data_IF_192339495823
#
_entry.id   IF_192339495823
#
_cell.length_a   1.000
_cell.length_b   1.000
_cell.length_c   1.000
_cell.angle_alpha   90.00
_cell.angle_beta   90.00
_cell.angle_gamma   90.00
#
_symmetry.space_group_name_H-M   'P 1'
#
loop_
_entity.id
_entity.type
_entity.pdbx_description
1 polymer ?
#
# COMPACT_ATOMS: atom_id res chain seq x y z
N UNK A 1 7.97 43.06 0.95
CA UNK A 1 8.35 42.15 0.53
C UNK A 1 6.49 41.12 1.13
N UNK A 2 6.27 40.27 0.05
CA UNK A 2 4.99 39.92 0.41
C UNK A 2 5.40 38.47 1.16
N UNK A 3 4.40 38.57 2.61
CA UNK A 3 4.48 37.08 3.33
C UNK A 3 3.14 36.75 3.23
N UNK A 4 3.26 35.54 2.59
CA UNK A 4 1.68 34.42 2.34
C UNK A 4 2.27 33.61 3.46
N UNK A 5 1.07 33.79 4.66
CA UNK A 5 0.92 33.11 5.75
C UNK A 5 -0.08 31.97 5.46
N UNK A 6 0.07 30.63 6.03
CA UNK A 6 -0.86 29.28 6.00
C UNK A 6 -0.88 28.75 7.05
N UNK A 7 -2.33 28.75 7.44
CA UNK A 7 -2.58 27.90 8.91
C UNK A 7 -3.19 26.66 8.82
N UNK A 8 -2.40 25.48 8.85
CA UNK A 8 -3.22 24.16 8.26
C UNK A 8 -3.85 23.64 9.05
N UNK A 9 -3.85 24.03 10.42
CA UNK A 9 -5.23 23.94 11.17
C UNK A 9 -6.56 23.96 11.27
N UNK A 10 -6.92 25.28 10.47
CA UNK A 10 -7.71 25.90 10.24
C UNK A 10 -7.74 25.83 8.42
N UNK A 11 -7.15 25.53 8.10
CA UNK A 11 -6.99 25.94 6.27
C UNK A 11 -7.13 26.91 6.12
N UNK A 12 -6.95 28.47 6.58
CA UNK A 12 -6.87 29.29 5.88
C UNK A 12 -5.41 29.73 5.90
N UNK A 13 -5.28 31.26 4.69
CA UNK A 13 -4.74 31.33 3.99
C UNK A 13 -4.70 32.98 3.73
N UNK A 14 -3.76 33.91 4.98
CA UNK A 14 -3.59 34.90 4.15
C UNK A 14 -2.31 35.68 4.18
N UNK A 15 -2.04 36.45 3.24
CA UNK A 15 -1.48 37.54 2.08
C UNK A 15 -0.99 39.00 2.96
N UNK A 16 0.08 39.19 3.67
CA UNK A 16 0.42 40.24 3.93
C UNK A 16 1.67 41.25 3.12
N UNK A 17 1.46 42.28 3.33
CA UNK A 17 2.79 43.17 2.87
C UNK A 17 3.45 43.99 3.66
N UNK A 18 4.73 43.69 3.71
CA UNK A 18 5.08 44.32 4.25
C UNK A 18 6.36 45.22 4.00
N UNK A 19 6.42 46.76 4.26
CA UNK A 19 7.26 47.54 3.36
C UNK A 19 8.56 47.46 4.27
N UNK A 20 8.49 47.60 5.80
CA UNK A 20 9.41 47.80 6.78
C UNK A 20 10.51 46.37 6.22
N UNK A 21 11.87 46.82 5.70
CA UNK A 21 12.54 46.01 5.79
C UNK A 21 13.37 45.70 7.02
N UNK A 22 13.21 46.73 7.82
CA UNK A 22 13.86 46.00 9.53
C UNK A 22 13.20 44.76 9.97
N UNK A 23 11.91 44.83 10.01
CA UNK A 23 10.68 44.06 10.35
C UNK A 23 11.21 42.47 9.55
N UNK A 24 11.85 42.56 8.30
CA UNK A 24 12.04 41.10 8.13
C UNK A 24 13.80 40.40 8.07
N UNK A 25 14.41 41.28 8.85
CA UNK A 25 16.27 40.78 8.54
C UNK A 25 16.14 39.67 9.73
N UNK A 26 15.27 39.62 10.58
CA UNK A 26 15.42 38.21 11.10
C UNK A 26 15.21 36.73 10.14
N UNK A 27 13.93 36.96 9.17
CA UNK A 27 14.11 35.60 8.04
C UNK A 27 15.43 35.48 7.42
N UNK A 28 16.29 36.40 6.97
CA UNK A 28 17.06 36.72 6.15
C UNK A 28 18.21 35.57 6.66
N UNK A 29 19.06 34.94 5.69
CA UNK A 29 19.98 33.48 6.14
C UNK A 29 19.54 32.62 7.16
N UNK A 30 18.56 32.58 7.19
CA UNK A 30 17.36 31.55 7.34
C UNK A 30 17.28 30.39 6.11
N UNK A 31 17.45 29.06 6.06
CA UNK A 31 16.86 28.05 4.97
C UNK A 31 15.27 27.87 5.06
N UNK A 32 14.84 27.25 3.77
CA UNK A 32 13.67 27.18 3.85
C UNK A 32 13.77 25.40 4.78
N UNK A 33 12.47 25.23 5.62
CA UNK A 33 11.82 24.52 6.05
C UNK A 33 12.65 24.29 7.86
N UNK A 34 13.16 26.01 8.01
CA UNK A 34 13.56 26.34 9.09
C UNK A 34 12.60 26.72 10.00
N UNK A 35 12.34 26.28 10.85
CA UNK A 35 11.41 27.16 12.11
C UNK A 35 11.91 28.58 13.03
N UNK A 36 11.17 29.65 12.84
CA UNK A 36 11.53 30.63 13.18
C UNK A 36 10.54 31.64 14.26
N UNK A 37 10.45 32.46 14.85
CA UNK A 37 9.51 33.06 15.74
C UNK A 37 9.71 34.02 15.07
N UNK A 38 8.14 35.04 15.49
CA UNK A 38 8.02 36.34 14.39
C UNK A 38 7.50 37.33 15.05
N UNK A 39 7.50 36.88 16.42
CA UNK A 39 7.74 38.50 16.99
C UNK A 39 7.73 39.56 16.83
N UNK A 40 9.05 40.15 16.09
CA UNK A 40 9.78 41.22 15.71
C UNK A 40 8.72 41.51 14.34
N UNK A 41 8.01 40.97 13.89
CA UNK A 41 6.88 41.64 12.58
C UNK A 41 5.67 42.30 13.34
N UNK A 42 5.27 42.41 15.10
CA UNK A 42 4.48 43.17 15.34
C UNK A 42 3.39 42.17 17.00
N UNK A 43 3.24 43.03 17.54
CA UNK A 43 2.62 42.51 18.83
C UNK A 43 1.72 41.49 18.51
N UNK A 44 0.91 41.45 17.41
CA UNK A 44 -0.46 40.59 16.92
C UNK A 44 0.33 38.87 16.50
N UNK A 45 1.71 39.03 16.27
CA UNK A 45 2.12 37.81 15.64
C UNK A 45 3.25 37.37 16.75
N UNK A 46 3.18 37.96 18.43
CA UNK A 46 3.40 37.13 19.46
C UNK A 46 3.62 36.02 19.74
N UNK A 47 4.57 35.11 20.05
CA UNK A 47 5.13 33.51 20.45
C UNK A 47 3.87 32.63 19.20
N UNK A 48 3.68 33.58 18.07
CA UNK A 48 4.19 32.18 16.62
C UNK A 48 5.16 31.73 16.31
N UNK A 49 5.32 30.63 16.37
CA UNK A 49 6.40 30.30 15.13
C UNK A 49 5.64 29.44 14.05
N UNK A 50 6.68 30.12 12.98
CA UNK A 50 6.67 29.62 11.65
C UNK A 50 7.45 29.02 10.82
N UNK A 51 7.32 28.03 10.28
CA UNK A 51 8.32 27.38 9.28
C UNK A 51 8.35 27.85 7.56
N UNK A 52 9.52 28.38 7.42
CA UNK A 52 9.80 28.57 6.18
C UNK A 52 9.58 27.74 5.30
N UNK A 53 8.08 27.89 4.13
CA UNK A 53 7.80 26.98 3.12
C UNK A 53 8.36 27.36 1.45
N UNK A 54 9.01 28.04 1.33
CA UNK A 54 9.38 28.40 0.23
C UNK A 54 8.86 30.41 -0.07
N UNK A 55 9.24 29.97 -1.38
CA UNK A 55 9.04 31.39 -1.91
C UNK A 55 9.58 31.96 -3.54
N UNK A 56 9.26 32.80 -3.92
CA UNK A 56 9.23 33.36 -5.23
C UNK A 56 10.39 34.81 -5.50
N UNK A 57 11.07 34.46 -6.52
CA UNK A 57 12.09 35.32 -5.87
C UNK A 57 11.85 36.89 -7.30
N UNK A 58 12.16 37.82 -7.38
CA UNK A 58 11.68 39.12 -7.96
C UNK A 58 10.86 38.52 -9.46
N UNK A 59 11.94 38.11 -9.95
CA UNK A 59 11.69 37.19 -11.38
C UNK A 59 11.28 36.23 -11.39
N UNK A 60 10.20 35.71 -10.30
CA UNK A 60 9.31 34.59 -10.40
C UNK A 60 9.50 32.97 -10.54
N UNK A 61 11.16 33.10 -9.98
CA UNK A 61 11.45 31.85 -10.07
C UNK A 61 11.60 31.03 -8.70
N UNK A 62 11.31 29.75 -8.72
CA UNK A 62 10.83 29.19 -7.14
C UNK A 62 12.32 29.15 -6.30
N UNK A 63 11.49 29.02 -5.21
CA UNK A 63 12.95 28.16 -4.24
C UNK A 63 12.97 27.18 -4.37
N UNK A 64 14.02 26.26 -4.07
CA UNK A 64 14.40 24.58 -4.26
C UNK A 64 15.24 24.08 -3.25
N UNK A 65 14.34 23.61 -2.06
CA UNK A 65 15.21 22.95 -0.89
C UNK A 65 16.39 21.94 -1.05
N UNK A 66 17.52 22.12 -0.76
CA UNK A 66 18.97 21.49 -0.66
C UNK A 66 19.68 22.50 -1.94
N UNK A 67 19.19 23.49 -2.18
CA UNK A 67 20.49 24.04 -3.27
C UNK A 67 20.88 25.62 -1.64
N UNK A 68 21.95 25.37 -1.63
CA UNK A 68 22.88 25.95 -0.52
C UNK A 68 22.97 27.28 -0.82
N UNK A 69 22.16 28.00 -1.72
CA UNK A 69 22.48 29.40 -2.17
C UNK A 69 21.53 30.49 -2.13
N UNK A 70 21.67 31.63 -2.06
CA UNK A 70 20.89 32.97 -2.16
C UNK A 70 20.67 33.22 -3.12
N UNK A 71 21.66 33.17 -4.20
CA UNK A 71 21.28 33.08 -5.67
C UNK A 71 20.68 31.83 -6.89
N UNK A 72 20.55 31.73 -7.73
CA UNK A 72 19.90 31.35 -8.77
C UNK A 72 20.96 30.34 -9.45
N UNK A 73 20.53 29.27 -9.57
CA UNK A 73 21.37 27.90 -10.26
C UNK A 73 20.76 27.47 -11.15
N UNK A 74 21.24 26.93 -12.25
CA UNK A 74 20.49 26.10 -13.39
C UNK A 74 20.84 24.32 -12.99
N UNK A 75 19.62 23.87 -12.53
CA UNK A 75 19.79 22.20 -12.19
C UNK A 75 19.05 21.80 -13.33
N UNK A 76 19.66 20.33 -13.72
CA UNK A 76 18.69 19.69 -14.64
C UNK A 76 17.72 18.53 -13.87
N UNK A 77 16.64 19.00 -13.69
CA UNK A 77 15.16 18.78 -13.49
C UNK A 77 14.55 17.66 -13.59
N UNK A 78 14.14 16.26 -13.14
CA UNK A 78 13.70 15.20 -13.52
C UNK A 78 12.49 15.17 -13.16
N UNK A 79 11.04 14.17 -13.22
CA UNK A 79 10.08 13.84 -12.50
C UNK A 79 9.98 13.84 -11.50
N UNK A 80 9.19 14.23 -10.68
CA UNK A 80 9.39 14.19 -9.20
C UNK A 80 9.71 15.17 -8.51
N UNK A 81 10.65 15.80 -8.72
CA UNK A 81 11.28 17.07 -8.57
C UNK A 81 10.41 18.03 -8.21
N UNK A 82 11.12 18.56 -7.52
CA UNK A 82 9.72 20.70 -7.39
C UNK A 82 10.56 21.31 -8.15
N UNK A 83 9.82 22.32 -8.85
CA UNK A 83 10.01 23.56 -9.86
C UNK A 83 10.17 22.93 -11.27
N UNK A 84 9.41 21.77 -11.38
CA UNK A 84 9.36 21.23 -12.82
C UNK A 84 8.20 20.11 -12.70
N UNK A 85 7.42 20.24 -14.03
CA UNK A 85 6.61 18.93 -14.53
C UNK A 85 7.01 18.81 -16.01
N UNK A 86 7.41 17.97 -16.28
CA UNK A 86 7.90 17.07 -17.31
C UNK A 86 6.49 16.55 -18.28
N UNK A 87 6.68 16.94 -19.24
CA UNK A 87 5.97 16.38 -20.73
C UNK A 87 5.92 15.09 -21.43
N UNK A 88 6.94 14.98 -21.57
CA UNK A 88 7.17 13.51 -21.64
C UNK A 88 7.93 12.86 -20.77
N UNK A 89 7.20 11.23 -21.21
CA UNK A 89 8.01 10.58 -20.03
C UNK A 89 9.25 10.37 -20.02
N UNK A 90 10.28 10.21 -19.44
CA UNK A 90 11.92 10.04 -19.16
C UNK A 90 12.12 11.66 -19.19
N UNK A 91 11.79 12.81 -19.72
CA UNK A 91 12.25 14.28 -19.77
C UNK A 91 12.96 14.97 -18.80
N UNK A 92 14.43 14.99 -19.32
CA UNK A 92 14.97 16.08 -17.77
C UNK A 92 14.89 16.99 -18.92
N UNK A 93 14.70 18.57 -18.01
CA UNK A 93 15.11 19.79 -18.12
C UNK A 93 15.66 20.95 -17.55
N UNK A 94 17.04 21.30 -18.14
CA UNK A 94 17.81 21.84 -17.22
C UNK A 94 17.08 23.50 -16.87
N UNK A 95 16.94 23.57 -15.52
CA UNK A 95 15.83 25.10 -15.32
C UNK A 95 16.66 26.02 -14.15
N UNK A 96 16.32 27.08 -14.49
CA UNK A 96 17.12 28.46 -13.73
C UNK A 96 16.24 27.87 -12.17
N UNK A 97 16.56 27.99 -10.84
CA UNK A 97 15.77 27.85 -9.94
C UNK A 97 16.63 28.83 -8.64
N UNK A 98 15.67 29.45 -8.11
CA UNK A 98 16.29 30.27 -6.91
C UNK A 98 16.80 29.19 -5.53
N UNK A 99 17.62 29.27 -4.93
CA UNK A 99 18.62 28.78 -4.12
C UNK A 99 17.37 28.87 -2.77
N UNK A 100 17.78 28.02 -1.50
CA UNK A 100 16.92 27.83 -0.60
C UNK A 100 17.20 29.01 0.97
N UNK A 101 18.34 29.51 0.80
CA UNK A 101 18.02 30.72 1.80
C UNK A 101 17.63 32.12 1.39
N UNK A 102 16.72 32.50 2.53
CA UNK A 102 16.08 33.41 2.15
C UNK A 102 16.58 35.09 2.28
N UNK A 103 16.86 35.74 1.56
CA UNK A 103 17.29 36.77 1.11
C UNK A 103 16.66 38.31 0.93
N UNK A 104 16.57 39.94 0.59
CA UNK A 104 16.37 40.23 0.50
C UNK A 104 15.55 40.58 -1.34
N UNK A 105 16.37 39.52 -1.82
CA UNK A 105 15.72 39.43 -3.84
C UNK A 105 14.65 38.74 -3.77
N UNK A 106 13.70 38.36 -2.54
CA UNK A 106 12.54 37.70 -3.01
C UNK A 106 11.37 38.82 -3.29
N UNK A 107 10.29 38.42 -4.05
CA UNK A 107 8.96 39.06 -4.21
C UNK A 107 8.28 38.34 -3.23
N UNK A 108 7.69 36.74 -2.37
CA UNK A 108 7.00 36.42 -1.41
C UNK A 108 7.48 35.55 -1.30
N UNK A 109 7.34 35.05 0.29
CA UNK A 109 7.91 34.37 1.15
C UNK A 109 6.39 33.09 0.90
N UNK A 110 6.69 32.33 1.52
CA UNK A 110 5.24 31.44 1.59
C UNK A 110 5.91 30.66 3.31
N UNK A 111 5.28 31.30 4.36
CA UNK A 111 5.24 30.79 6.03
C UNK A 111 4.15 29.72 6.29
N UNK A 112 4.24 28.83 6.85
CA UNK A 112 3.30 27.90 7.47
C UNK A 112 3.31 27.93 9.16
N UNK A 113 2.30 28.68 9.66
CA UNK A 113 2.59 28.34 10.95
C UNK A 113 2.24 27.33 11.38
N UNK A 114 3.44 26.89 12.75
CA UNK A 114 3.66 25.50 13.62
C UNK A 114 2.73 25.92 14.59
N UNK A 115 3.39 26.80 15.51
CA UNK A 115 2.41 27.26 16.95
C UNK A 115 1.56 28.36 16.91
N UNK A 116 0.64 27.98 17.41
CA UNK A 116 -0.44 29.00 17.41
C UNK A 116 0.36 30.01 18.68
N UNK A 117 0.73 31.28 18.40
CA UNK A 117 1.00 32.67 19.47
C UNK A 117 -0.31 32.46 20.14
N UNK A 118 -0.51 33.87 21.12
CA UNK A 118 -1.52 34.55 22.17
C UNK A 118 -2.60 35.02 21.36
N UNK A 119 -2.34 35.73 20.35
CA UNK A 119 -3.24 36.57 20.03
C UNK A 119 -3.65 35.89 18.59
N UNK A 120 -5.10 36.14 18.28
CA UNK A 120 -5.99 35.78 16.88
C UNK A 120 -5.57 37.05 15.52
N UNK A 121 -5.27 36.43 14.94
CA UNK A 121 -4.91 37.15 13.30
C UNK A 121 -6.20 36.39 12.67
N UNK A 122 -6.95 37.96 12.19
CA UNK A 122 -8.02 38.03 11.01
C UNK A 122 -8.23 37.65 10.08
N UNK A 123 -8.81 36.22 9.39
CA UNK A 123 -8.79 36.11 8.31
C UNK A 123 -7.67 35.03 8.46
N UNK A 124 -7.05 34.50 9.16
CA UNK A 124 -5.85 33.24 9.29
C UNK A 124 -6.15 32.57 10.43
N UNK A 125 -6.41 32.71 11.97
CA UNK A 125 -6.33 32.14 13.02
C UNK A 125 -8.06 31.94 13.37
N UNK A 126 -8.82 33.05 12.80
CA UNK A 126 -10.23 33.22 13.90
C UNK A 126 -10.62 32.17 13.00
N UNK A 127 -11.30 31.78 11.65
CA UNK A 127 -12.25 31.43 11.33
C UNK A 127 -11.80 29.99 10.74
N UNK A 128 -12.42 28.88 11.10
CA UNK A 128 -12.26 27.18 10.63
C UNK A 128 -12.57 27.43 9.28
N UNK A 129 -11.86 27.15 8.21
CA UNK A 129 -12.15 26.48 6.93
C UNK A 129 -12.48 25.09 6.51
N UNK A 130 -13.61 24.88 6.32
CA UNK A 130 -13.64 23.10 6.80
C UNK A 130 -13.91 22.11 5.33
N UNK A 131 -13.09 20.82 5.90
CA UNK A 131 -12.77 20.20 4.53
C UNK A 131 -13.93 19.61 3.66
N UNK A 132 -14.08 20.53 2.62
CA UNK A 132 -15.11 19.69 1.94
C UNK A 132 -15.64 18.42 1.51
N UNK A 133 -14.21 17.43 1.06
CA UNK A 133 -14.64 16.30 0.65
C UNK A 133 -13.78 15.52 1.65
N UNK A 134 -14.54 14.40 2.26
CA UNK A 134 -14.57 12.99 3.23
C UNK A 134 -13.24 11.99 2.05
N UNK A 135 -13.16 10.96 2.95
CA UNK A 135 -12.34 9.54 2.70
C UNK A 135 -13.18 9.00 1.54
N UNK A 136 -13.01 9.02 -0.04
CA UNK A 136 -13.36 7.82 -0.69
C UNK A 136 -12.86 6.39 -0.60
N UNK A 137 -12.28 5.95 0.29
CA UNK A 137 -11.60 4.59 0.09
C UNK A 137 -12.57 3.82 1.51
N UNK A 138 -13.12 2.72 1.25
CA UNK A 138 -13.94 1.80 2.65
C UNK A 138 -12.61 1.96 3.66
N UNK A 139 -11.28 1.48 3.76
CA UNK A 139 -10.52 1.35 4.73
C UNK A 139 -10.45 2.93 5.21
N UNK A 140 -10.25 3.82 4.84
CA UNK A 140 -9.98 5.46 5.52
C UNK A 140 -11.88 5.84 5.71
N UNK A 141 -12.85 5.34 5.41
CA UNK A 141 -13.76 5.77 5.92
C UNK A 141 -14.03 4.93 7.48
N UNK A 142 -13.97 4.00 7.88
CA UNK A 142 -13.32 3.30 8.63
C UNK A 142 -12.35 3.25 9.62
N UNK A 143 -11.62 4.21 9.17
CA UNK A 143 -10.65 4.91 10.24
C UNK A 143 -10.58 6.12 10.62
N UNK A 144 -12.07 7.02 9.73
CA UNK A 144 -12.17 8.13 10.49
C UNK A 144 -13.51 8.02 11.48
N UNK A 145 -14.25 6.85 10.95
CA UNK A 145 -15.65 7.26 12.43
C UNK A 145 -15.19 5.53 13.40
N UNK A 146 -14.29 5.17 13.17
CA UNK A 146 -13.44 3.66 14.22
C UNK A 146 -14.69 2.89 14.23
N UNK A 147 -14.91 2.55 12.56
CA UNK A 147 -15.69 1.21 12.45
C UNK A 147 -15.15 0.10 12.39
N UNK A 148 -15.98 -1.31 12.85
CA UNK A 148 -15.39 -2.43 12.66
C UNK A 148 -15.39 -2.91 11.48
N UNK A 149 -15.24 -3.96 11.14
CA UNK A 149 -14.88 -4.27 9.50
C UNK A 149 -16.53 -5.33 9.12
N UNK A 150 -17.61 -4.92 9.73
CA UNK A 150 -18.67 -6.02 9.81
C UNK A 150 -19.73 -4.58 9.49
N UNK A 151 -19.70 -2.89 9.91
CA UNK A 151 -20.20 -2.33 9.66
C UNK A 151 -20.03 -1.99 8.10
N UNK A 152 -21.32 -1.55 7.99
CA UNK A 152 -21.41 -0.61 6.42
C UNK A 152 -21.01 0.44 6.54
N UNK A 153 -20.08 0.23 5.56
CA UNK A 153 -18.94 1.59 5.44
C UNK A 153 -20.51 3.00 4.47
N UNK A 154 -20.92 2.35 3.56
CA UNK A 154 -22.10 3.19 2.68
C UNK A 154 -22.96 4.09 3.72
N UNK A 155 -23.17 4.30 4.72
CA UNK A 155 -24.06 4.91 5.25
C UNK A 155 -23.14 5.88 5.90
N UNK A 156 -21.79 6.02 6.33
CA UNK A 156 -21.00 6.94 6.89
C UNK A 156 -20.44 7.63 5.73
N UNK A 157 -20.39 7.58 4.87
CA UNK A 157 -20.22 8.60 3.62
C UNK A 157 -20.63 9.92 3.72
N UNK A 158 -19.35 10.75 3.76
CA UNK A 158 -19.65 12.28 4.06
C UNK A 158 -19.78 12.63 2.49
N UNK A 159 -21.54 12.97 2.45
CA UNK A 159 -21.92 13.97 1.28
C UNK A 159 -22.06 15.37 2.10
N UNK A 160 -21.87 16.02 0.49
CA UNK A 160 -22.20 17.74 0.52
C UNK A 160 -23.07 17.64 -0.77
N UNK A 161 -23.90 18.65 -0.20
CA UNK A 161 -24.75 19.21 -1.45
C UNK A 161 -24.34 20.07 -2.32
N UNK A 162 -24.82 20.20 -3.31
CA UNK A 162 -24.70 21.22 -4.26
C UNK A 162 -25.82 21.77 -4.53
N UNK A 163 -25.92 23.12 -4.52
CA UNK A 163 -27.36 23.92 -4.33
C UNK A 163 -26.75 24.80 -5.60
N UNK A 164 -27.64 25.00 -6.30
CA UNK A 164 -27.45 26.09 -8.06
C UNK A 164 -28.82 26.32 -7.94
N UNK A 165 -28.92 27.83 -8.70
CA UNK A 165 -29.89 28.88 -8.77
C UNK A 165 -30.80 27.98 -9.62
N UNK A 166 -31.84 28.31 -9.28
CA UNK A 166 -33.04 27.74 -10.24
C UNK A 166 -32.94 26.03 -10.50
N UNK A 167 -31.84 25.51 -9.76
CA UNK A 167 -32.38 24.19 -9.58
C UNK A 167 -32.58 23.36 -8.10
N UNK A 168 -33.21 22.35 -8.20
CA UNK A 168 -33.08 21.25 -7.13
C UNK A 168 -31.59 20.77 -6.10
N UNK A 169 -31.81 21.40 -4.73
CA UNK A 169 -30.55 20.46 -4.16
C UNK A 169 -30.17 19.07 -4.41
N UNK A 170 -28.75 19.04 -5.10
CA UNK A 170 -28.69 17.48 -5.17
C UNK A 170 -27.39 17.27 -4.44
N UNK A 171 -27.71 16.08 -3.60
CA UNK A 171 -26.69 15.33 -2.93
C UNK A 171 -25.66 14.89 -3.59
N UNK A 172 -24.46 15.04 -3.67
CA UNK A 172 -23.30 14.01 -3.96
C UNK A 172 -22.41 13.23 -2.89
N UNK A 173 -22.56 12.14 -3.47
CA UNK A 173 -21.34 11.42 -2.86
C UNK A 173 -20.27 10.42 -3.46
N UNK A 174 -19.28 10.22 -3.01
CA UNK A 174 -18.39 9.71 -3.70
C UNK A 174 -18.32 8.25 -4.11
N UNK A 175 -18.71 7.83 -5.02
CA UNK A 175 -18.09 6.19 -5.04
C UNK A 175 -17.41 5.36 -4.48
N UNK A 176 -17.93 4.89 -3.58
CA UNK A 176 -16.69 4.00 -2.55
C UNK A 176 -15.78 3.11 -3.67
N UNK A 177 -14.30 3.49 -3.30
CA UNK A 177 -13.41 2.78 -3.43
C UNK A 177 -13.06 1.33 -2.55
N UNK A 178 -12.64 0.10 -3.39
CA UNK A 178 -12.13 -1.20 -2.26
C UNK A 178 -13.29 -1.50 -1.09
N UNK A 179 -14.76 -1.08 -1.99
CA UNK A 179 -15.83 -2.26 -1.00
C UNK A 179 -16.03 -3.23 -1.61
N UNK A 180 -15.84 -4.39 -1.01
CA UNK A 180 -16.02 -5.51 -1.35
C UNK A 180 -17.74 -5.50 -1.38
N UNK A 181 -18.13 -5.99 -2.93
CA UNK A 181 -19.38 -6.21 -3.45
C UNK A 181 -19.42 -7.51 -3.96
N UNK A 182 -20.54 -8.34 -3.68
CA UNK A 182 -21.11 -9.54 -4.42
C UNK A 182 -20.66 -9.75 -5.52
N UNK A 183 -20.60 -8.67 -6.49
CA UNK A 183 -19.73 -8.79 -8.00
C UNK A 183 -18.45 -9.49 -7.57
N UNK A 184 -17.68 -8.40 -6.59
CA UNK A 184 -16.03 -8.77 -6.36
C UNK A 184 -16.21 -10.40 -5.78
N UNK A 185 -16.46 -10.90 -4.71
CA UNK A 185 -16.94 -11.87 -4.30
C UNK A 185 -16.85 -13.05 -5.61
N UNK A 186 -18.23 -12.99 -6.27
CA UNK A 186 -18.26 -14.09 -7.50
C UNK A 186 -16.94 -13.59 -8.34
N UNK A 187 -16.74 -12.63 -8.94
CA UNK A 187 -15.59 -13.14 -9.96
C UNK A 187 -14.64 -13.45 -9.12
N UNK A 188 -14.11 -13.25 -7.97
CA UNK A 188 -13.06 -14.24 -7.25
C UNK A 188 -13.36 -16.02 -6.99
N UNK A 189 -14.29 -15.84 -6.88
CA UNK A 189 -15.01 -17.78 -7.17
C UNK A 189 -14.92 -17.75 -8.34
N UNK A 190 -15.05 -17.59 -9.26
CA UNK A 190 -14.72 -17.60 -10.48
C UNK A 190 -14.01 -18.05 -11.17
N UNK A 191 -12.70 -16.77 -11.05
CA UNK A 191 -11.38 -17.15 -11.19
C UNK A 191 -11.15 -18.45 -10.85
N UNK A 192 -11.60 -18.70 -9.55
CA UNK A 192 -10.58 -19.86 -8.75
C UNK A 192 -11.42 -21.32 -9.34
N UNK A 193 -12.95 -21.41 -9.87
CA UNK A 193 -13.25 -22.14 -10.75
C UNK A 193 -12.19 -22.33 -11.76
N UNK A 194 -12.48 -21.38 -12.67
CA UNK A 194 -11.66 -21.71 -13.86
C UNK A 194 -10.24 -22.23 -13.66
N UNK A 195 -9.55 -21.97 -12.63
CA UNK A 195 -8.34 -22.68 -11.99
C UNK A 195 -8.48 -23.99 -12.03
N UNK A 196 -9.60 -24.09 -11.26
CA UNK A 196 -9.78 -25.94 -10.92
C UNK A 196 -10.25 -26.54 -12.12
N UNK A 197 -11.14 -26.13 -13.02
CA UNK A 197 -11.75 -26.56 -14.11
C UNK A 197 -10.20 -26.85 -15.51
N UNK A 198 -9.22 -25.62 -15.15
CA UNK A 198 -8.21 -26.12 -15.52
C UNK A 198 -7.11 -26.89 -15.74
N UNK A 199 -6.95 -27.66 -14.20
CA UNK A 199 -6.08 -28.70 -13.38
C UNK A 199 -7.26 -30.04 -13.93
N UNK A 200 -8.36 -29.71 -13.70
CA UNK A 200 -9.25 -30.71 -13.86
C UNK A 200 -9.04 -31.41 -15.62
N UNK A 201 -9.09 -30.57 -16.67
CA UNK A 201 -9.32 -30.98 -18.08
C UNK A 201 -7.96 -31.06 -18.34
N UNK A 202 -6.64 -30.20 -17.77
CA UNK A 202 -5.33 -31.15 -18.19
C UNK A 202 -4.96 -32.60 -17.74
N UNK A 203 -5.20 -32.58 -16.26
CA UNK A 203 -5.59 -34.38 -15.63
C UNK A 203 -6.11 -35.31 -16.92
N UNK A 204 -7.50 -34.88 -16.98
CA UNK A 204 -8.14 -35.92 -17.92
C UNK A 204 -7.47 -35.60 -19.55
N UNK A 205 -6.97 -34.85 -19.96
CA UNK A 205 -6.10 -34.32 -21.26
C UNK A 205 -4.76 -35.60 -21.19
N UNK A 206 -4.36 -35.29 -19.96
CA UNK A 206 -3.01 -36.14 -19.56
C UNK A 206 -3.32 -37.93 -19.32
N UNK A 207 -4.52 -38.04 -19.17
CA UNK A 207 -4.88 -39.66 -19.07
C UNK A 207 -5.47 -39.96 -19.91
N UNK A 208 -6.40 -39.41 -20.85
CA UNK A 208 -6.31 -39.62 -22.08
C UNK A 208 -5.53 -40.02 -23.37
N UNK A 209 -4.57 -38.82 -23.13
CA UNK A 209 -3.11 -39.11 -24.13
C UNK A 209 -2.62 -40.69 -23.68
N UNK A 210 -2.49 -40.54 -22.18
CA UNK A 210 -1.36 -41.99 -21.77
C UNK A 210 -2.43 -43.46 -21.93
N UNK A 211 -3.70 -43.54 -21.91
CA UNK A 211 -4.56 -44.19 -22.83
C UNK A 211 -4.26 -44.59 -24.20
N UNK A 212 -4.25 -43.43 -25.07
CA UNK A 212 -3.93 -43.62 -26.13
C UNK A 212 -2.98 -44.21 -26.86
N UNK A 213 -1.53 -43.70 -25.75
CA UNK A 213 -0.21 -43.72 -26.05
C UNK A 213 0.05 -45.94 -25.63
N UNK A 214 -1.04 -46.44 -24.93
CA UNK A 214 -1.13 -47.41 -24.40
C UNK A 214 -1.73 -48.20 -25.24
N UNK A 215 -3.09 -47.93 -25.94
CA UNK A 215 -3.11 -48.84 -27.42
C UNK A 215 -2.53 -48.45 -28.08
N UNK A 216 -1.43 -47.55 -28.55
CA UNK A 216 -0.96 -47.53 -30.14
C UNK A 216 0.27 -48.44 -29.74
N UNK A 217 0.97 -48.37 -28.69
CA UNK A 217 2.36 -49.57 -27.46
C UNK A 217 1.97 -50.95 -27.50
N UNK A 218 0.41 -51.56 -27.40
CA UNK A 218 -0.01 -52.55 -27.89
C UNK A 218 0.10 -52.98 -29.14
N UNK A 219 -0.21 -52.48 -30.07
CA UNK A 219 -1.07 -52.51 -31.16
C UNK A 219 0.75 -52.90 -31.64
N UNK A 220 1.62 -51.95 -32.12
CA UNK A 220 2.88 -51.94 -32.48
C UNK A 220 3.28 -53.59 -31.74
N UNK A 221 3.27 -53.20 -30.47
CA UNK A 221 3.78 -54.83 -30.45
C UNK A 221 3.56 -55.74 -30.44
N UNK A 222 2.17 -56.37 -31.04
CA UNK A 222 1.14 -57.17 -31.09
C UNK A 222 1.40 -57.28 -33.11
N UNK A 223 2.09 -56.27 -33.77
CA UNK A 223 2.36 -56.13 -34.64
C UNK A 223 3.95 -56.85 -35.10
N UNK A 224 4.72 -56.48 -33.91
CA UNK A 224 5.62 -56.72 -33.33
C UNK A 224 5.91 -58.72 -33.48
N UNK A 225 5.28 -58.99 -33.25
CA UNK A 225 4.42 -60.44 -32.63
C UNK A 225 4.02 -60.99 -33.81
N UNK A 226 3.22 -60.29 -34.97
CA UNK A 226 2.57 -61.20 -35.86
C UNK A 226 3.92 -61.30 -36.59
N UNK A 227 4.65 -60.41 -37.00
CA UNK A 227 5.59 -60.24 -38.04
C UNK A 227 7.04 -61.12 -36.90
N UNK A 228 7.26 -61.71 -36.35
CA UNK A 228 7.75 -62.64 -35.58
C UNK A 228 7.21 -63.78 -35.79
N UNK A 229 5.88 -64.43 -35.29
CA UNK A 229 5.49 -65.04 -35.53
C UNK A 229 5.25 -65.95 -37.58
N UNK A 230 5.36 -65.10 -38.11
CA UNK A 230 5.02 -65.38 -39.24
C UNK A 230 6.46 -65.38 -39.98
N UNK A 231 7.93 -64.70 -39.74
CA UNK A 231 8.95 -64.99 -39.93
C UNK A 231 9.41 -66.42 -39.14
N UNK A 232 8.62 -67.05 -37.84
CA UNK A 232 9.32 -67.95 -37.54
C UNK A 232 8.42 -69.08 -37.95
N UNK A 233 7.29 -68.91 -38.98
CA UNK A 233 6.68 -70.02 -39.43
C UNK A 233 7.30 -70.72 -40.42
N UNK A 234 8.10 -69.27 -41.44
CA UNK A 234 8.69 -69.59 -42.88
C UNK A 234 10.23 -70.58 -42.35
N UNK A 235 10.65 -70.34 -41.52
CA UNK A 235 11.65 -71.01 -41.27
C UNK A 235 11.10 -72.52 -40.33
N UNK A 236 9.98 -72.74 -40.16
CA UNK A 236 9.96 -74.46 -40.47
C UNK A 236 9.84 -74.98 -41.28
N UNK A 237 9.42 -74.06 -42.47
CA UNK A 237 9.08 -75.01 -43.88
C UNK A 237 11.00 -75.50 -44.89
N UNK A 238 11.36 -75.31 -43.81
CA UNK A 238 12.92 -75.65 -44.12
C UNK A 238 13.86 -76.41 -43.66
N UNK A 239 13.47 -77.14 -42.60
CA UNK A 239 13.98 -78.10 -42.06
C UNK A 239 12.98 -79.48 -41.16
N UNK A 240 12.85 -79.93 -42.64
CA UNK A 240 12.49 -81.90 -42.19
C UNK A 240 13.66 -82.66 -43.16
N UNK A 241 14.98 -82.90 -42.41
CA UNK A 241 15.35 -84.40 -42.26
C UNK A 241 16.34 -84.18 -41.22
N UNK A 242 16.55 -85.26 -40.55
CA UNK A 242 16.79 -86.29 -39.42
C UNK A 242 16.48 -86.63 -38.15
N UNK A 243 16.17 -88.16 -37.92
CA UNK A 243 16.04 -88.96 -37.37
C UNK A 243 16.99 -89.17 -36.21
N UNK A 244 16.91 -89.76 -35.01
CA UNK A 244 17.68 -89.24 -33.50
C UNK A 244 18.64 -90.70 -33.55
N UNK A 245 19.76 -90.06 -32.25
CA UNK A 245 19.83 -91.87 -31.66
C UNK A 245 20.83 -90.99 -30.20
N UNK A 246 20.84 -91.76 -28.99
CA UNK A 246 20.63 -91.15 -27.84
C UNK A 246 21.77 -91.54 -26.85
N UNK A 247 21.79 -91.71 -25.50
CA UNK A 247 22.42 -91.36 -23.93
C UNK A 247 23.16 -90.42 -23.60
N UNK A 248 23.01 -90.19 -22.18
CA UNK A 248 23.81 -90.33 -20.98
C UNK A 248 24.66 -89.28 -20.71
N UNK A 249 23.78 -88.55 -19.66
CA UNK A 249 24.33 -87.87 -18.04
C UNK A 249 25.53 -87.59 -17.66
N UNK A 250 25.62 -85.84 -17.50
CA UNK A 250 26.29 -84.98 -16.13
C UNK A 250 27.60 -84.80 -15.87
N UNK A 251 28.17 -84.25 -15.28
CA UNK A 251 27.55 -82.58 -14.82
C UNK A 251 28.67 -81.52 -15.40
N UNK A 252 28.22 -80.11 -14.20
CA UNK A 252 29.60 -79.42 -14.32
C UNK A 252 29.58 -77.69 -15.54
N UNK A 253 29.70 -76.69 -14.57
CA UNK A 253 29.73 -75.55 -14.07
C UNK A 253 29.65 -74.37 -14.27
N UNK A 254 29.26 -73.12 -13.72
CA UNK A 254 29.03 -71.85 -14.01
C UNK A 254 30.01 -71.43 -15.16
N UNK A 255 29.27 -69.97 -15.43
CA UNK A 255 30.06 -68.34 -14.79
C UNK A 255 29.28 -67.10 -15.06
N UNK A 256 28.77 -66.34 -14.31
CA UNK A 256 28.57 -65.29 -14.26
C UNK A 256 29.44 -63.75 -14.68
N UNK A 257 29.12 -62.55 -14.40
CA UNK A 257 28.11 -62.04 -14.73
C UNK A 257 28.35 -60.82 -15.54
N UNK A 258 28.01 -59.61 -16.49
CA UNK A 258 27.61 -58.84 -15.20
C UNK A 258 26.51 -57.63 -15.30
N UNK A 259 26.11 -57.23 -14.27
CA UNK A 259 25.32 -55.44 -14.07
C UNK A 259 24.42 -55.09 -15.01
N UNK A 260 23.41 -54.03 -14.66
CA UNK A 260 23.02 -53.64 -13.86
C UNK A 260 21.68 -53.41 -12.95
N UNK A 261 21.62 -52.48 -12.00
CA UNK A 261 20.65 -53.22 -11.46
C UNK A 261 20.03 -51.61 -11.61
N UNK A 262 18.48 -52.02 -11.74
CA UNK A 262 17.70 -50.80 -11.54
C UNK A 262 17.18 -50.73 -9.67
N UNK A 263 16.96 -49.08 -9.06
CA UNK A 263 16.69 -48.94 -8.12
C UNK A 263 15.28 -48.35 -8.28
N UNK A 264 14.29 -48.42 -7.83
CA UNK A 264 13.56 -47.68 -7.90
C UNK A 264 13.58 -46.26 -6.66
N UNK A 265 12.73 -45.21 -6.22
CA UNK A 265 12.50 -44.66 -5.27
C UNK A 265 11.35 -45.17 -4.35
N UNK A 266 11.00 -45.58 -3.20
CA UNK A 266 9.93 -46.11 -2.80
C UNK A 266 10.13 -45.12 -1.62
N UNK A 267 8.64 -44.98 -1.02
CA UNK A 267 8.63 -43.78 0.08
C UNK A 267 9.45 -43.72 1.36
N UNK A 268 9.68 -42.63 2.24
CA UNK A 268 9.67 -42.24 3.12
C UNK A 268 8.62 -43.16 4.36
N UNK A 269 9.87 -43.41 5.51
CA UNK A 269 9.12 -43.33 6.40
C UNK A 269 10.33 -42.15 7.66
N UNK A 270 9.58 -41.92 8.94
CA UNK A 270 10.67 -41.35 9.94
C UNK A 270 11.47 -41.71 11.13
N UNK A 271 12.12 -41.00 11.95
CA UNK A 271 12.71 -41.06 13.11
C UNK A 271 13.93 -41.59 13.11
N UNK A 272 15.44 -40.65 13.90
CA UNK A 272 15.90 -41.25 14.72
C UNK A 272 17.37 -40.34 14.78
N UNK A 273 17.49 -39.72 16.06
CA UNK A 273 18.43 -38.89 16.42
C UNK A 273 19.99 -39.32 16.08
N UNK A 274 20.67 -38.21 16.61
CA UNK A 274 22.09 -38.02 17.24
C UNK A 274 23.36 -37.88 16.33
N UNK A 275 24.33 -37.05 16.62
CA UNK A 275 25.96 -37.15 16.75
C UNK A 275 26.95 -37.08 15.17
N UNK A 276 27.97 -36.23 14.68
CA UNK A 276 28.34 -34.97 15.50
C UNK A 276 29.74 -34.44 14.79
N UNK A 277 30.39 -33.26 15.08
CA UNK A 277 31.51 -32.92 14.55
C UNK A 277 31.46 -32.96 12.81
N UNK A 278 32.44 -31.60 12.24
CA UNK A 278 33.48 -30.72 12.69
C UNK A 278 32.92 -29.77 11.67
N UNK A 279 33.38 -28.80 11.02
CA UNK A 279 34.23 -27.68 11.71
C UNK A 279 34.17 -26.24 10.67
N UNK A 280 34.43 -25.09 11.00
CA UNK A 280 35.44 -23.88 10.72
C UNK A 280 34.49 -23.22 9.65
N UNK A 281 34.25 -22.05 9.09
CA UNK A 281 34.93 -21.17 9.85
C UNK A 281 33.91 -19.57 9.85
N UNK A 282 33.41 -18.67 10.61
CA UNK A 282 34.12 -17.84 11.23
C UNK A 282 33.54 -16.44 10.72
N UNK A 283 32.86 -15.57 11.39
CA UNK A 283 32.43 -14.07 11.51
C UNK A 283 31.91 -13.57 12.41
N UNK A 284 32.79 -12.99 13.34
CA UNK A 284 31.94 -12.41 14.74
C UNK A 284 31.39 -11.22 13.78
N UNK A 285 30.22 -10.76 14.79
CA UNK A 285 30.11 -9.35 15.28
C UNK A 285 28.92 -9.28 16.75
N UNK A 286 29.24 -8.41 17.66
CA UNK A 286 28.51 -8.78 19.07
C UNK A 286 27.58 -7.86 19.10
N UNK A 287 26.27 -8.43 20.15
CA UNK A 287 25.45 -7.72 20.36
C UNK A 287 25.76 -7.02 21.33
N UNK A 288 24.69 -5.88 21.53
CA UNK A 288 25.25 -5.05 22.97
C UNK A 288 23.90 -5.87 24.19
N UNK A 289 24.33 -6.18 25.30
CA UNK A 289 23.55 -6.89 26.49
C UNK A 289 22.68 -5.36 27.40
N UNK A 290 21.40 -5.72 27.84
CA UNK A 290 20.63 -5.03 28.52
C UNK A 290 21.12 -4.63 29.96
N UNK A 291 21.06 -3.66 30.58
CA UNK A 291 21.69 -3.67 32.33
C UNK A 291 21.51 -1.97 32.41
N UNK A 292 20.03 -2.02 33.48
CA UNK A 292 20.10 -0.99 34.97
C UNK A 292 19.87 0.41 34.35
N UNK A 293 18.94 0.34 35.14
CA UNK A 293 18.41 1.99 35.47
C UNK A 293 19.04 2.46 37.06
N UNK A 294 19.42 3.20 37.45
CA UNK A 294 19.17 3.88 38.76
C UNK A 294 18.16 5.11 38.98
N UNK A 295 17.30 4.46 40.53
CA UNK A 295 16.28 5.83 40.52
C UNK A 295 16.39 6.88 41.62
N UNK A 296 15.96 7.70 42.23
CA UNK A 296 15.84 8.81 42.81
C UNK A 296 14.97 9.98 42.60
N UNK A 297 13.75 10.03 43.23
CA UNK A 297 13.15 10.23 44.38
C UNK A 297 13.03 11.53 45.07
N UNK A 298 11.79 12.03 45.44
CA UNK A 298 11.49 13.03 46.47
C UNK A 298 10.66 14.15 45.62
N UNK A 299 10.01 14.95 45.71
CA UNK A 299 8.35 14.93 46.73
C UNK A 299 7.56 16.32 46.58
N UNK A 300 6.24 15.63 47.00
CA UNK A 300 5.58 16.44 47.63
C UNK A 300 4.02 16.70 46.60
N UNK A 301 3.05 16.06 47.11
CA UNK A 301 1.88 16.58 48.19
C UNK A 301 1.44 17.60 47.36
N UNK A 302 -0.08 18.04 46.99
CA UNK A 302 -1.20 17.52 48.45
C UNK A 302 -2.75 17.24 48.08
N UNK A 303 -3.05 16.75 48.51
CA UNK A 303 -4.93 16.46 48.57
C UNK A 303 -5.96 16.16 47.26
N UNK A 304 -6.77 15.76 47.04
CA UNK A 304 -7.96 15.50 48.35
C UNK A 304 -9.23 15.09 48.00
N UNK A 305 -9.73 13.58 48.55
CA UNK A 305 -11.06 13.62 48.60
C UNK A 305 -12.45 13.24 47.32
N UNK A 306 -12.64 12.11 47.15
CA UNK A 306 -14.15 12.03 47.30
C UNK A 306 -15.35 12.82 46.18
N UNK A 307 -15.88 12.17 45.36
CA UNK A 307 -17.11 11.46 45.35
C UNK A 307 -17.62 11.17 44.04
N UNK A 308 -18.38 9.74 44.59
CA UNK A 308 -19.32 9.55 43.05
C UNK A 308 -20.61 10.05 43.40
N UNK A 309 -21.30 10.37 42.41
CA UNK A 309 -22.61 9.68 42.55
C UNK A 309 -23.26 9.54 40.87
N UNK A 310 -24.31 8.27 40.75
CA UNK A 310 -25.87 7.97 40.27
C UNK A 310 -25.59 8.75 38.25
N UNK A 311 -25.99 7.96 37.60
CA UNK A 311 -27.23 7.08 37.51
C UNK A 311 -28.58 7.93 36.95
N UNK A 312 -28.88 7.98 35.86
CA UNK A 312 -30.05 8.28 35.16
C UNK A 312 -30.98 6.97 34.59
N UNK A 313 -31.89 7.70 34.41
CA UNK A 313 -32.94 7.14 33.69
C UNK A 313 -34.34 8.25 33.20
N UNK A 314 -35.22 7.89 32.61
CA UNK A 314 -35.42 7.96 30.77
C UNK A 314 -36.60 8.97 30.77
N UNK A 315 -36.23 9.08 29.26
CA UNK A 315 -37.27 9.74 28.58
C UNK A 315 -39.09 9.73 28.60
N UNK A 316 -39.84 10.71 28.17
CA UNK A 316 -41.03 10.65 28.24
C UNK A 316 -41.37 11.62 27.20
N UNK A 317 -42.43 11.44 26.39
CA UNK A 317 -43.13 12.25 25.02
C UNK A 317 -43.58 13.02 25.39
N UNK A 318 -43.70 14.16 23.96
CA UNK A 318 -44.48 15.36 23.45
C UNK A 318 -45.87 14.83 22.38
N UNK A 319 -47.30 14.87 23.22
CA UNK A 319 -48.66 14.46 22.64
C UNK A 319 -48.58 16.03 22.39
N UNK A 320 -49.73 16.24 21.21
CA UNK A 320 -50.84 17.18 21.11
C UNK A 320 -50.97 17.92 20.13
N UNK A 321 -51.45 17.67 19.38
CA UNK A 321 -52.10 18.94 18.17
C UNK A 321 -52.54 18.36 16.93
N UNK A 322 -53.45 17.55 17.11
CA UNK A 322 -54.71 17.51 16.35
C UNK A 322 -55.81 18.38 15.78
N UNK A 323 -56.24 18.91 15.10
CA UNK A 323 -57.62 19.79 15.23
C UNK A 323 -57.57 20.77 13.65
N UNK A 324 -58.81 20.72 13.15
CA UNK A 324 -58.81 21.41 11.66
C UNK A 324 -59.67 20.99 10.19
N UNK A 325 -60.86 20.69 10.62
CA UNK A 325 -61.10 20.20 9.37
C UNK A 325 -62.10 21.36 8.48
N UNK A 326 -61.79 21.74 7.51
CA UNK A 326 -62.45 22.53 6.64
C UNK A 326 -63.05 22.61 5.45
N UNK A 327 -64.79 21.51 5.19
CA UNK A 327 -65.29 21.68 4.23
C UNK A 327 -65.30 22.95 3.56
N UNK A 328 -65.52 23.88 2.03
CA UNK A 328 -66.51 23.89 1.33
C UNK A 328 -65.46 24.36 0.27
N UNK A 329 -66.19 23.91 -1.07
CA UNK A 329 -67.24 23.94 -1.73
C UNK A 329 -66.83 25.21 -3.24
N UNK A 330 -67.40 24.64 -4.06
CA UNK A 330 -68.16 25.10 -5.61
C UNK A 330 -66.23 25.79 -6.36
N UNK A 331 -67.26 25.11 -7.90
CA UNK A 331 -66.80 25.26 -9.19
C UNK A 331 -65.66 24.82 -9.36
#
# INVERSE_FOLDING_TARGET
>A
MKLNFAYPATGQQKMFDFEDEKKLRFLYDKRMAQEVEIDPLGDEWKGYVVRIGGGNDKQGFPMKQGVLTNGRVRLLLKKGESCYRPRKAGERKRKSVRGCIVDANLSALNLVIVKKGDGEIEGLTDQVQPRKLGPKRASKIRKLFNLTKEDDVRKYVITHKKVKEGKRDKIIAPKIQRLITPTVIARRKALLRKKRQQRVKTREDAAAFHKLMQKYAKEEHDQKIARRRSSASHSSETDKDKAPASKGKKPAQAPAPPAAKGKQPAGAPAKGAQKGADGKKGGAAPAPQQAKKPASGSKKETTGSSSKPAAAPPAQPKQGGGGGAKKTGKK
#
